data_IF_611822029089
#
_entry.id   IF_611822029089
#
_cell.length_a   1.000
_cell.length_b   1.000
_cell.length_c   1.000
_cell.angle_alpha   90.00
_cell.angle_beta   90.00
_cell.angle_gamma   90.00
#
_symmetry.space_group_name_H-M   'P 1'
#
loop_
_entity.id
_entity.type
_entity.pdbx_description
1 polymer ?
#
# COMPACT_ATOMS: atom_id res chain seq x y z
N UNK A 1 -7.07 -33.97 30.03
CA UNK A 1 -6.36 -34.87 28.49
C UNK A 1 -6.21 -34.00 27.60
N UNK A 2 -4.88 -33.03 27.19
CA UNK A 2 -4.55 -32.44 26.41
C UNK A 2 -4.62 -33.40 25.42
N UNK A 3 -5.29 -33.07 24.45
CA UNK A 3 -5.59 -33.36 23.18
C UNK A 3 -3.89 -33.02 22.62
N UNK A 4 -3.14 -33.62 22.31
CA UNK A 4 -1.90 -33.12 21.42
C UNK A 4 -2.04 -33.03 20.22
N UNK A 5 -2.63 -32.18 19.49
CA UNK A 5 -3.08 -31.70 18.11
C UNK A 5 -1.92 -32.72 17.38
N UNK A 6 -2.00 -33.32 16.62
CA UNK A 6 -1.15 -34.18 15.40
C UNK A 6 -0.54 -32.77 14.69
N UNK A 7 0.88 -32.81 14.78
CA UNK A 7 1.78 -31.43 13.69
C UNK A 7 1.35 -31.85 12.64
N UNK A 8 1.02 -30.96 11.44
CA UNK A 8 1.08 -31.13 9.71
C UNK A 8 2.29 -30.57 9.62
N UNK A 9 3.03 -31.20 8.98
CA UNK A 9 4.37 -31.05 8.42
C UNK A 9 3.95 -31.13 6.91
N UNK A 10 4.36 -29.78 6.37
CA UNK A 10 4.12 -28.94 4.94
C UNK A 10 5.38 -29.19 4.00
N UNK A 11 6.89 -29.53 5.06
CA UNK A 11 7.79 -30.32 4.36
C UNK A 11 8.67 -30.79 5.96
N UNK A 12 9.98 -31.05 5.40
CA UNK A 12 11.44 -31.61 6.13
C UNK A 12 11.13 -30.31 7.68
N UNK A 13 10.93 -28.81 7.34
CA UNK A 13 11.57 -27.90 8.75
C UNK A 13 9.84 -27.19 9.10
N UNK A 14 8.68 -27.31 8.19
CA UNK A 14 8.10 -25.92 7.63
C UNK A 14 6.64 -27.28 8.23
N UNK A 15 6.03 -26.60 9.06
CA UNK A 15 4.78 -27.20 8.93
C UNK A 15 2.94 -25.88 9.05
N UNK A 16 2.35 -26.58 9.16
CA UNK A 16 0.79 -25.69 8.56
C UNK A 16 0.61 -24.97 9.68
N UNK A 17 0.74 -25.78 11.31
CA UNK A 17 0.69 -24.46 12.36
C UNK A 17 1.04 -22.93 12.48
N UNK A 18 2.88 -23.55 11.59
CA UNK A 18 3.77 -22.25 11.56
C UNK A 18 3.10 -21.27 10.66
N UNK A 19 2.61 -21.87 9.84
CA UNK A 19 2.20 -21.08 8.16
C UNK A 19 1.25 -20.41 8.64
N UNK A 20 0.03 -21.04 9.76
CA UNK A 20 -0.97 -20.64 9.70
C UNK A 20 -1.41 -19.87 10.78
N UNK A 21 -0.14 -19.42 12.10
CA UNK A 21 -0.25 -19.09 13.02
C UNK A 21 -0.01 -17.61 12.86
N UNK A 22 -1.32 -16.49 13.44
CA UNK A 22 -1.24 -15.27 13.49
C UNK A 22 -1.22 -14.54 15.29
N UNK A 23 -0.56 -13.71 15.90
CA UNK A 23 -0.85 -13.30 16.79
C UNK A 23 -1.90 -12.22 17.53
N UNK A 24 -2.57 -11.97 16.21
CA UNK A 24 -3.87 -10.96 15.96
C UNK A 24 -4.68 -12.11 16.08
N UNK A 25 -4.89 -13.42 15.02
CA UNK A 25 -5.65 -13.94 15.23
C UNK A 25 -5.83 -15.09 16.77
N UNK A 26 -5.17 -14.81 16.94
CA UNK A 26 -5.15 -15.68 19.00
C UNK A 26 -5.68 -14.39 19.80
N UNK A 27 -5.38 -13.79 19.79
CA UNK A 27 -5.68 -11.71 20.60
C UNK A 27 -7.10 -11.78 20.19
N UNK A 28 -7.55 -12.11 18.88
CA UNK A 28 -9.10 -11.48 18.60
C UNK A 28 -10.00 -13.34 18.80
N UNK A 29 -8.96 -14.18 19.03
CA UNK A 29 -10.00 -15.30 19.21
C UNK A 29 -10.64 -15.67 17.82
N UNK A 30 -10.36 -15.56 16.58
CA UNK A 30 -10.27 -15.60 15.09
C UNK A 30 -9.63 -16.70 14.33
N UNK A 31 -10.57 -18.03 13.74
CA UNK A 31 -10.45 -19.25 13.22
C UNK A 31 -9.42 -18.47 12.04
N UNK A 32 -7.96 -19.20 11.86
CA UNK A 32 -7.11 -18.39 10.60
C UNK A 32 -7.19 -20.07 9.85
N UNK A 33 -7.97 -20.83 10.04
CA UNK A 33 -7.93 -22.36 9.16
C UNK A 33 -7.69 -22.01 7.92
N UNK A 34 -6.97 -22.39 6.81
CA UNK A 34 -6.66 -21.85 5.57
C UNK A 34 -7.57 -22.80 5.10
N UNK A 35 -8.36 -22.36 3.40
CA UNK A 35 -8.96 -23.16 2.90
C UNK A 35 -8.37 -24.42 2.43
N UNK A 36 -8.74 -25.41 1.27
CA UNK A 36 -8.01 -26.65 0.75
C UNK A 36 -7.00 -25.66 -0.12
N UNK A 37 -7.59 -24.97 -1.12
CA UNK A 37 -6.52 -24.53 -2.14
C UNK A 37 -5.64 -23.28 -1.28
N UNK A 38 -5.74 -22.42 -0.53
CA UNK A 38 -4.96 -21.85 0.38
C UNK A 38 -3.88 -23.04 0.99
N UNK A 39 -4.33 -24.07 1.75
CA UNK A 39 -3.23 -25.49 1.77
C UNK A 39 -2.39 -25.91 0.68
N UNK A 40 -2.58 -25.85 -0.88
CA UNK A 40 -2.02 -26.24 -1.19
C UNK A 40 -1.09 -25.44 -2.21
N UNK A 41 -1.61 -24.29 -1.68
CA UNK A 41 -0.43 -23.17 -2.24
C UNK A 41 0.77 -22.92 -0.86
N UNK A 42 0.51 -23.32 0.00
CA UNK A 42 1.35 -23.17 2.02
C UNK A 42 2.27 -24.49 1.18
N UNK A 43 1.87 -25.55 1.00
CA UNK A 43 2.54 -26.88 0.66
C UNK A 43 3.20 -26.54 -0.91
N UNK A 44 3.12 -25.61 -1.58
CA UNK A 44 3.43 -25.53 -2.58
C UNK A 44 4.82 -24.70 -2.38
N UNK A 45 4.78 -23.44 -1.80
CA UNK A 45 5.45 -22.11 -1.40
C UNK A 45 6.40 -23.12 -0.93
N UNK A 46 6.13 -23.77 0.58
CA UNK A 46 7.05 -24.69 1.27
C UNK A 46 8.22 -25.15 0.57
N UNK A 47 7.43 -26.46 0.07
CA UNK A 47 8.50 -27.52 -0.70
C UNK A 47 9.18 -26.52 -1.94
N UNK A 48 8.65 -26.32 -2.84
CA UNK A 48 9.55 -25.22 -4.13
C UNK A 48 10.50 -24.06 -3.45
N UNK A 49 10.01 -23.57 -2.61
CA UNK A 49 10.67 -22.08 -2.11
C UNK A 49 11.54 -22.06 -0.64
N UNK A 50 10.65 -22.17 0.07
CA UNK A 50 11.34 -22.36 1.65
C UNK A 50 12.35 -23.17 2.22
N UNK A 51 12.06 -24.35 1.63
CA UNK A 51 12.35 -25.29 2.05
C UNK A 51 14.05 -25.80 1.40
N UNK A 52 13.86 -25.63 0.29
CA UNK A 52 15.29 -25.42 -0.60
C UNK A 52 16.11 -24.34 -0.47
N UNK A 53 15.44 -22.92 0.25
CA UNK A 53 16.36 -22.13 0.76
C UNK A 53 16.57 -22.08 2.30
N UNK A 54 15.58 -22.88 2.79
CA UNK A 54 16.28 -23.16 3.87
C UNK A 54 17.64 -24.17 4.43
N UNK A 55 17.75 -25.24 3.66
CA UNK A 55 18.74 -26.04 2.75
C UNK A 55 19.84 -25.30 2.62
N UNK A 56 19.61 -24.15 1.94
CA UNK A 56 20.86 -23.25 1.42
C UNK A 56 21.48 -22.25 2.45
N UNK A 57 20.36 -21.87 3.43
CA UNK A 57 21.04 -21.03 4.05
C UNK A 57 21.85 -21.66 5.53
N UNK A 58 21.31 -23.36 5.83
CA UNK A 58 21.43 -24.24 6.63
C UNK A 58 21.74 -23.90 8.24
N UNK A 59 20.90 -22.98 8.55
CA UNK A 59 20.07 -22.81 9.77
C UNK A 59 18.95 -22.56 9.55
N UNK A 60 17.75 -22.35 11.01
CA UNK A 60 16.45 -22.05 10.93
C UNK A 60 15.99 -20.76 10.05
N UNK A 61 14.94 -20.73 9.48
CA UNK A 61 14.34 -19.54 8.87
C UNK A 61 12.73 -19.89 9.98
N UNK A 62 12.87 -18.68 10.73
CA UNK A 62 11.62 -18.35 11.48
C UNK A 62 10.31 -17.79 10.88
N UNK A 63 9.43 -18.46 10.64
CA UNK A 63 7.89 -17.83 9.59
C UNK A 63 7.23 -16.90 11.03
N UNK A 64 7.04 -15.43 10.67
CA UNK A 64 6.20 -14.57 11.29
C UNK A 64 4.82 -14.40 11.37
N UNK A 65 5.02 -14.65 9.74
CA UNK A 65 3.06 -14.48 9.20
C UNK A 65 2.59 -15.51 7.78
N UNK A 66 2.34 -16.33 7.82
CA UNK A 66 2.40 -17.22 6.29
C UNK A 66 0.71 -17.17 5.73
N UNK A 67 -0.40 -17.97 5.40
CA UNK A 67 -1.59 -17.65 5.89
C UNK A 67 -2.54 -16.57 6.86
N UNK A 68 -2.81 -16.03 5.95
CA UNK A 68 -4.35 -14.74 6.76
C UNK A 68 -5.21 -14.89 5.92
N UNK A 69 -6.39 -15.19 7.19
CA UNK A 69 -7.64 -14.98 6.19
C UNK A 69 -8.06 -13.28 5.90
N UNK A 70 -9.13 -13.21 5.48
CA UNK A 70 -9.60 -11.85 4.86
C UNK A 70 -9.63 -11.07 6.35
N UNK A 71 -10.05 -11.67 7.57
CA UNK A 71 -10.50 -10.96 8.89
C UNK A 71 -8.49 -10.31 9.24
N UNK A 72 -8.28 -11.49 9.99
CA UNK A 72 -6.85 -11.12 10.24
C UNK A 72 -5.76 -9.99 9.10
N UNK A 73 -5.97 -10.31 7.82
CA UNK A 73 -5.33 -9.53 7.06
C UNK A 73 -6.16 -8.09 6.70
N UNK A 74 -7.04 -8.21 7.23
CA UNK A 74 -7.99 -6.77 7.79
C UNK A 74 -7.11 -6.30 8.72
N UNK A 75 -7.18 -6.29 10.02
CA UNK A 75 -6.59 -6.50 11.49
C UNK A 75 -5.00 -5.33 11.04
N UNK A 76 -4.24 -7.03 10.69
CA UNK A 76 -2.88 -6.27 10.59
C UNK A 76 -2.58 -5.17 9.53
N UNK A 77 -3.66 -4.56 9.04
CA UNK A 77 -3.16 -3.52 8.05
C UNK A 77 -3.45 -4.30 6.41
N UNK A 78 -3.73 -5.17 6.22
CA UNK A 78 -3.13 -5.64 4.99
C UNK A 78 -3.98 -5.07 3.91
N UNK A 79 -3.50 -5.44 2.84
CA UNK A 79 -4.20 -4.94 1.05
C UNK A 79 -5.17 -5.70 0.78
N UNK A 80 -6.17 -6.09 0.11
CA UNK A 80 -7.32 -6.67 -0.16
C UNK A 80 -6.64 -7.95 -1.20
N UNK A 81 -5.68 -7.44 -1.50
CA UNK A 81 -5.02 -8.56 -2.98
C UNK A 81 -3.64 -8.94 -2.59
N UNK A 82 -2.88 -8.86 -0.95
CA UNK A 82 -2.12 -9.96 -0.52
C UNK A 82 -2.37 -11.52 -0.62
N UNK A 83 -1.21 -11.72 -1.31
CA UNK A 83 -1.19 -13.08 -1.45
C UNK A 83 -0.92 -13.89 -0.20
N UNK A 84 -0.62 -13.28 1.16
CA UNK A 84 -1.30 -14.19 2.08
C UNK A 84 -2.52 -14.69 2.38
N UNK A 85 -3.17 -13.98 1.60
CA UNK A 85 -4.96 -14.24 1.35
C UNK A 85 -5.07 -15.71 0.42
N UNK A 86 -4.05 -16.28 -0.11
CA UNK A 86 -3.93 -17.11 -0.95
C UNK A 86 -2.95 -18.31 -0.46
N UNK A 87 -2.76 -18.13 0.30
CA UNK A 87 -1.19 -19.15 0.94
C UNK A 87 -0.06 -19.00 -0.23
N UNK A 88 0.39 -17.96 -0.86
CA UNK A 88 1.25 -18.16 -2.02
C UNK A 88 2.03 -17.03 -1.42
N UNK A 89 2.45 -16.92 0.03
CA UNK A 89 2.99 -16.15 1.14
C UNK A 89 3.63 -15.89 2.39
N UNK A 90 4.77 -15.79 2.21
CA UNK A 90 5.75 -15.79 3.60
C UNK A 90 6.05 -14.56 4.25
N UNK A 91 6.59 -14.35 5.55
CA UNK A 91 7.16 -13.39 6.29
C UNK A 91 8.23 -14.08 7.17
N UNK A 92 9.36 -14.21 6.64
CA UNK A 92 10.76 -15.05 7.00
C UNK A 92 11.53 -13.95 7.95
N UNK A 93 12.01 -14.05 8.94
CA UNK A 93 13.19 -13.91 9.99
C UNK A 93 13.90 -15.00 10.30
N UNK A 94 15.44 -13.94 10.14
CA UNK A 94 16.41 -15.05 10.54
C UNK A 94 17.55 -14.12 11.35
N UNK A 95 18.20 -14.56 12.22
CA UNK A 95 19.18 -14.02 13.21
C UNK A 95 20.30 -12.91 12.35
N UNK A 96 20.32 -13.31 10.89
CA UNK A 96 21.63 -12.50 10.27
C UNK A 96 21.08 -11.47 9.55
N UNK A 97 19.29 -11.72 9.61
CA UNK A 97 18.64 -10.49 8.98
C UNK A 97 18.27 -11.11 7.57
N UNK A 98 17.12 -10.45 7.03
CA UNK A 98 16.31 -10.48 6.39
C UNK A 98 17.63 -10.66 4.72
N UNK A 99 18.32 -9.81 4.97
CA UNK A 99 19.24 -9.46 3.40
C UNK A 99 20.20 -10.53 3.34
N UNK A 100 20.33 -11.18 4.12
CA UNK A 100 21.27 -12.72 4.12
C UNK A 100 20.30 -13.54 3.49
N UNK A 101 19.01 -13.61 3.81
CA UNK A 101 18.14 -14.32 3.05
C UNK A 101 17.64 -14.11 1.34
N UNK A 102 17.90 -13.38 1.51
CA UNK A 102 17.60 -12.22 0.29
C UNK A 102 18.77 -12.75 -1.15
N UNK A 103 19.90 -12.39 -0.39
CA UNK A 103 21.17 -12.70 -0.97
C UNK A 103 20.84 -14.01 -1.55
N UNK A 104 21.00 -15.17 -0.67
CA UNK A 104 20.47 -16.57 -0.47
C UNK A 104 19.99 -17.48 -1.87
N UNK A 105 18.37 -16.29 -1.51
CA UNK A 105 17.59 -16.46 -3.05
C UNK A 105 17.83 -16.15 -4.05
N UNK A 106 18.63 -14.87 -4.48
CA UNK A 106 19.12 -14.82 -5.63
C UNK A 106 20.60 -15.77 -6.03
N UNK A 107 21.60 -16.09 -5.03
CA UNK A 107 21.89 -16.40 -5.87
C UNK A 107 22.00 -18.26 -6.10
N UNK A 108 20.57 -18.60 -5.49
CA UNK A 108 20.29 -20.20 -5.69
C UNK A 108 19.28 -19.99 -7.32
N UNK A 109 19.05 -18.93 -7.77
CA UNK A 109 18.45 -18.64 -8.73
C UNK A 109 16.56 -19.74 -8.66
N UNK A 110 16.22 -19.92 -7.80
CA UNK A 110 15.30 -20.62 -6.74
C UNK A 110 13.70 -19.49 -7.59
N UNK A 111 12.94 -20.23 -8.01
CA UNK A 111 11.74 -19.05 -8.66
C UNK A 111 10.62 -18.82 -7.49
N UNK A 112 10.53 -17.34 -7.63
CA UNK A 112 9.51 -16.55 -6.89
C UNK A 112 9.03 -15.67 -7.55
N UNK A 113 7.98 -15.10 -7.13
CA UNK A 113 7.31 -14.16 -7.47
C UNK A 113 7.44 -12.38 -7.02
N UNK A 114 7.45 -12.74 -5.82
CA UNK A 114 8.05 -11.11 -5.15
C UNK A 114 9.09 -11.68 -3.75
N UNK A 115 10.41 -11.16 -3.90
CA UNK A 115 10.81 -10.91 -2.38
C UNK A 115 10.76 -9.37 -1.97
N UNK A 116 10.28 -9.32 -0.77
CA UNK A 116 10.31 -7.60 -0.14
C UNK A 116 10.99 -7.96 1.24
N UNK A 117 12.20 -6.83 0.85
CA UNK A 117 12.67 -6.61 1.90
C UNK A 117 12.57 -5.52 2.85
N UNK A 118 12.38 -5.88 4.19
CA UNK A 118 11.69 -4.97 5.56
C UNK A 118 12.87 -4.71 6.30
N UNK A 119 14.00 -3.86 5.69
CA UNK A 119 15.01 -3.56 6.47
C UNK A 119 14.75 -3.49 8.06
N UNK A 120 14.03 -2.63 8.49
CA UNK A 120 13.74 -2.07 9.53
C UNK A 120 12.90 -2.99 10.48
N UNK A 121 11.81 -3.57 10.12
CA UNK A 121 11.32 -4.80 10.44
C UNK A 121 11.76 -6.47 10.83
N UNK A 122 12.50 -6.28 10.10
CA UNK A 122 14.05 -7.39 10.19
C UNK A 122 13.61 -8.70 9.71
N UNK A 123 12.20 -8.74 8.69
CA UNK A 123 12.23 -9.64 8.05
C UNK A 123 12.05 -9.59 6.32
N UNK A 124 11.55 -10.55 5.68
CA UNK A 124 11.62 -11.33 4.23
C UNK A 124 10.88 -11.43 3.80
N UNK A 125 9.65 -10.14 3.28
CA UNK A 125 8.04 -11.41 2.81
C UNK A 125 8.65 -11.90 1.41
N UNK A 126 8.19 -13.29 1.27
CA UNK A 126 8.53 -14.06 -0.10
C UNK A 126 7.11 -14.73 -0.64
N UNK A 127 7.09 -14.63 -1.77
CA UNK A 127 5.61 -14.92 -2.36
C UNK A 127 6.17 -16.12 -3.61
N UNK A 128 5.23 -16.90 -3.60
CA UNK A 128 5.74 -17.67 -5.07
C UNK A 128 4.24 -18.65 -5.44
N UNK A 129 3.24 -18.09 -6.30
CA UNK A 129 2.79 -18.72 -7.29
C UNK A 129 2.27 -19.71 -7.68
N UNK A 130 1.16 -20.66 -7.19
CA UNK A 130 0.75 -21.48 -7.76
C UNK A 130 0.70 -21.54 -9.15
N UNK A 131 0.03 -20.54 -9.52
CA UNK A 131 -0.42 -20.78 -10.97
C UNK A 131 -0.61 -19.37 -11.65
N UNK A 132 0.08 -19.31 -12.91
CA UNK A 132 0.39 -18.04 -13.71
C UNK A 132 2.11 -17.46 -13.68
N UNK A 133 2.59 -16.76 -14.24
CA UNK A 133 3.88 -16.26 -14.46
C UNK A 133 4.50 -15.62 -12.88
N UNK A 134 5.12 -16.37 -12.11
CA UNK A 134 5.96 -15.76 -11.39
C UNK A 134 7.14 -14.73 -11.79
N UNK A 135 6.96 -13.37 -11.03
CA UNK A 135 7.66 -11.86 -12.08
C UNK A 135 9.14 -12.04 -11.46
N UNK A 136 9.58 -12.99 -10.47
CA UNK A 136 11.15 -12.44 -9.87
C UNK A 136 11.27 -11.11 -9.13
N UNK A 137 10.64 -10.77 -8.86
CA UNK A 137 10.52 -9.09 -8.77
C UNK A 137 11.16 -8.79 -7.00
N UNK A 138 12.10 -8.14 -7.04
CA UNK A 138 12.70 -7.55 -5.84
C UNK A 138 12.60 -6.22 -5.43
N UNK A 139 11.71 -6.40 -3.96
CA UNK A 139 11.39 -4.56 -4.08
C UNK A 139 12.15 -4.82 -2.06
N UNK A 140 12.09 -3.26 -1.76
CA UNK A 140 13.02 -2.91 -0.77
C UNK A 140 12.09 -1.70 -0.22
N UNK A 141 11.39 -2.31 0.93
CA UNK A 141 10.61 -1.81 1.78
C UNK A 141 11.13 -0.55 2.67
N UNK A 142 11.48 0.28 1.92
CA UNK A 142 11.33 1.47 2.65
C UNK A 142 10.39 2.09 3.66
N UNK A 143 10.36 2.06 4.94
CA UNK A 143 9.13 2.98 5.59
C UNK A 143 9.12 4.61 4.75
N UNK A 144 8.24 4.13 3.75
CA UNK A 144 7.29 5.63 3.93
C UNK A 144 6.71 5.84 4.70
N UNK A 145 7.36 7.32 5.33
CA UNK A 145 6.55 8.09 6.80
C UNK A 145 5.08 8.78 5.94
N UNK A 146 4.47 7.49 5.57
CA UNK A 146 2.74 7.80 5.28
C UNK A 146 2.39 7.87 6.96
N UNK A 147 2.38 8.80 7.99
CA UNK A 147 2.46 8.79 9.14
C UNK A 147 2.60 10.51 9.65
N UNK A 148 1.57 10.90 9.17
CA UNK A 148 1.62 12.59 9.78
C UNK A 148 0.30 13.47 9.59
N UNK A 149 -0.43 12.85 8.68
CA UNK A 149 -2.05 13.23 9.05
C UNK A 149 -3.35 12.59 8.63
N UNK A 150 -3.23 12.16 9.90
CA UNK A 150 -4.49 11.12 10.60
C UNK A 150 -4.69 11.09 11.92
N UNK A 151 -5.10 12.06 12.70
CA UNK A 151 -5.40 12.41 13.87
C UNK A 151 -5.04 13.80 14.49
N UNK A 152 -5.70 14.84 14.41
CA UNK A 152 -6.21 15.46 15.53
C UNK A 152 -6.78 17.25 15.09
N UNK A 153 -7.82 17.40 15.39
CA UNK A 153 -8.67 18.89 15.13
C UNK A 153 -7.79 19.81 15.45
N UNK A 154 -6.99 20.78 15.50
CA UNK A 154 -6.51 22.07 16.08
C UNK A 154 -6.99 23.46 14.74
N UNK A 155 -7.53 23.35 14.51
CA UNK A 155 -7.18 24.64 13.52
C UNK A 155 -6.26 25.17 13.80
N UNK A 156 -4.33 24.86 12.54
CA UNK A 156 -3.52 25.68 12.20
C UNK A 156 -3.12 25.94 10.78
N UNK A 157 -3.05 27.16 10.41
CA UNK A 157 -2.46 27.96 9.21
C UNK A 157 -1.35 27.34 9.04
N UNK A 158 -1.09 25.99 8.38
CA UNK A 158 0.25 26.02 8.32
C UNK A 158 1.26 25.91 6.92
N UNK A 159 2.33 26.12 6.40
CA UNK A 159 3.36 26.37 5.41
C UNK A 159 4.21 25.53 6.30
N UNK A 160 4.77 24.54 5.31
CA UNK A 160 5.81 23.95 5.28
C UNK A 160 6.68 22.94 4.18
N UNK A 161 7.61 23.55 3.50
CA UNK A 161 8.42 22.34 2.45
C UNK A 161 9.28 21.20 3.03
N UNK A 162 9.13 19.75 3.15
CA UNK A 162 9.78 18.82 3.22
C UNK A 162 10.56 18.13 1.84
N UNK A 163 11.79 18.30 2.17
CA UNK A 163 12.77 17.43 1.57
C UNK A 163 13.19 16.44 1.97
N UNK A 164 13.24 15.19 1.38
CA UNK A 164 13.65 13.92 2.44
C UNK A 164 13.98 13.31 1.31
N UNK A 165 15.89 12.71 1.10
CA UNK A 165 16.14 12.00 0.37
C UNK A 165 16.52 10.51 1.10
N UNK A 166 16.30 9.76 1.05
CA UNK A 166 16.33 8.23 1.46
C UNK A 166 17.00 6.91 0.66
N UNK A 167 18.32 6.62 0.89
CA UNK A 167 19.04 5.17 0.38
C UNK A 167 19.33 4.75 1.05
N UNK A 168 18.57 3.05 0.71
CA UNK A 168 19.00 2.60 1.75
C UNK A 168 19.71 1.32 0.35
N UNK A 169 21.34 1.01 0.64
CA UNK A 169 21.50 -0.24 -0.30
C UNK A 169 21.89 -1.12 0.48
N UNK A 170 21.81 -2.39 -0.29
CA UNK A 170 21.98 -3.98 0.09
C UNK A 170 23.29 -4.14 -0.93
N UNK A 171 24.44 -4.40 -0.46
CA UNK A 171 25.62 -4.96 -0.92
C UNK A 171 25.40 -6.52 -1.05
N UNK A 172 25.19 -7.13 -1.86
CA UNK A 172 25.37 -8.85 -2.21
C UNK A 172 27.02 -9.14 -2.42
N UNK A 173 27.45 -9.96 -1.79
CA UNK A 173 29.14 -10.15 -2.75
C UNK A 173 29.20 -12.15 -2.69
N UNK A 174 29.04 -12.29 -3.87
CA UNK A 174 29.32 -13.71 -4.04
C UNK A 174 30.62 -13.83 -4.54
N UNK A 175 31.25 -14.79 -3.96
CA UNK A 175 32.59 -15.59 -4.43
C UNK A 175 32.42 -16.76 -4.72
N UNK A 176 32.83 -16.64 -6.91
CA UNK A 176 32.75 -18.18 -7.24
C UNK A 176 34.12 -18.13 -7.36
N UNK A 177 34.98 -19.27 -6.86
CA UNK A 177 36.41 -19.84 -7.15
C UNK A 177 37.40 -18.81 -7.17
N UNK A 178 38.39 -18.59 -5.84
CA UNK A 178 39.78 -18.01 -6.26
C UNK A 178 39.46 -16.82 -6.34
N UNK A 179 39.26 -16.26 -7.54
CA UNK A 179 39.51 -15.04 -8.34
C UNK A 179 38.29 -13.96 -8.41
N UNK A 180 37.10 -14.50 -8.71
CA UNK A 180 36.20 -14.19 -9.14
C UNK A 180 34.95 -13.24 -8.05
N UNK A 181 34.95 -12.20 -7.66
CA UNK A 181 33.76 -11.47 -6.81
C UNK A 181 32.70 -11.01 -7.55
N UNK A 182 31.74 -11.55 -7.69
CA UNK A 182 30.35 -11.11 -8.38
C UNK A 182 29.67 -10.05 -7.32
N UNK A 183 29.73 -8.68 -7.28
CA UNK A 183 28.95 -7.62 -6.52
C UNK A 183 28.10 -7.37 -7.38
N UNK A 184 26.59 -7.77 -6.28
CA UNK A 184 25.54 -7.10 -6.69
C UNK A 184 24.96 -6.22 -5.64
N UNK A 185 25.27 -5.36 -6.55
CA UNK A 185 24.57 -4.11 -5.54
C UNK A 185 23.20 -3.41 -6.26
N UNK A 186 22.03 -3.83 -5.18
CA UNK A 186 20.49 -3.36 -4.97
C UNK A 186 21.19 -1.75 -4.30
N UNK A 187 20.58 -0.76 -5.19
CA UNK A 187 20.22 0.12 -4.62
C UNK A 187 18.91 0.85 -4.75
N UNK A 188 18.30 1.02 -3.30
CA UNK A 188 16.49 1.85 -3.61
C UNK A 188 16.94 2.95 -2.77
N UNK A 189 16.56 3.64 -3.63
CA UNK A 189 16.85 5.45 -3.55
C UNK A 189 15.10 6.13 -3.57
N UNK A 190 14.20 6.64 -2.19
CA UNK A 190 13.00 7.04 -2.69
C UNK A 190 13.93 8.61 -2.23
N UNK A 191 13.17 9.55 -3.30
CA UNK A 191 13.11 11.07 -2.55
C UNK A 191 11.83 11.63 -2.92
N UNK A 192 11.09 11.90 -1.86
CA UNK A 192 9.82 12.95 -1.09
C UNK A 192 9.94 14.00 -1.38
N UNK A 193 9.26 15.01 -1.99
CA UNK A 193 9.00 16.40 -2.56
C UNK A 193 7.48 16.21 -1.97
N UNK A 194 6.80 17.16 -0.87
CA UNK A 194 5.62 17.48 -0.76
C UNK A 194 5.31 18.82 0.03
N UNK A 195 4.26 19.56 -0.62
CA UNK A 195 4.08 21.05 0.03
C UNK A 195 2.55 21.10 -0.60
N UNK A 196 1.88 21.41 0.54
CA UNK A 196 0.52 22.39 0.85
C UNK A 196 0.03 22.90 1.63
N UNK A 197 -0.20 24.47 1.54
CA UNK A 197 -0.85 25.57 1.89
C UNK A 197 -2.14 26.35 1.47
N UNK A 198 -2.73 26.14 2.95
CA UNK A 198 -4.23 26.30 2.82
C UNK A 198 -4.27 27.61 3.66
N UNK A 199 -5.32 28.81 3.69
CA UNK A 199 -5.77 30.26 3.94
C UNK A 199 -6.87 30.19 4.50
N UNK A 200 -7.42 31.28 4.82
CA UNK A 200 -7.86 31.85 5.87
C UNK A 200 -9.80 32.93 5.63
N UNK A 201 -10.44 32.72 6.44
CA UNK A 201 -11.94 33.04 6.04
C UNK A 201 -12.20 35.08 6.31
N UNK A 202 -12.39 35.59 4.96
CA UNK A 202 -12.68 36.43 4.77
C UNK A 202 -12.84 37.61 5.88
N UNK A 203 -12.46 38.93 6.54
CA UNK A 203 -12.73 39.87 7.63
C UNK A 203 -14.00 40.65 7.13
N UNK A 204 -14.27 41.21 8.03
CA UNK A 204 -15.37 42.32 7.83
C UNK A 204 -15.72 43.87 6.86
N UNK A 205 -14.21 43.73 6.60
CA UNK A 205 -14.19 44.69 5.07
C UNK A 205 -13.82 43.59 3.97
N UNK A 206 -14.16 42.65 3.85
CA UNK A 206 -14.72 41.29 2.75
C UNK A 206 -13.28 40.57 2.80
N UNK A 207 -12.07 40.73 3.70
CA UNK A 207 -10.85 40.14 3.22
C UNK A 207 -10.49 39.23 4.04
N UNK A 208 -9.64 38.11 3.11
CA UNK A 208 -8.92 36.79 3.72
C UNK A 208 -8.62 36.12 2.74
N UNK A 209 -7.75 35.66 2.29
CA UNK A 209 -6.18 34.84 3.03
C UNK A 209 -6.08 33.37 2.33
N UNK A 210 -4.85 32.86 1.99
CA UNK A 210 -4.81 31.72 0.94
C UNK A 210 -4.90 30.40 0.67
N UNK A 211 -6.36 30.16 0.77
CA UNK A 211 -7.55 28.64 1.28
C UNK A 211 -6.99 27.15 0.73
N UNK A 212 -5.72 27.19 -0.34
CA UNK A 212 -5.04 25.95 0.02
C UNK A 212 -3.85 26.09 -1.47
N UNK A 213 -3.01 25.27 -1.38
CA UNK A 213 -1.88 24.73 -2.17
C UNK A 213 -1.85 23.12 -1.54
N UNK A 214 -1.45 22.55 -2.50
CA UNK A 214 -1.16 20.93 -2.35
C UNK A 214 -0.06 20.44 -3.25
N UNK A 215 0.83 19.65 -2.84
CA UNK A 215 1.29 18.59 -3.68
C UNK A 215 2.21 17.88 -2.89
N UNK A 216 2.40 16.11 -3.62
CA UNK A 216 3.11 15.05 -2.80
C UNK A 216 3.80 15.30 -4.50
N UNK A 217 4.94 14.56 -3.73
CA UNK A 217 5.80 13.48 -4.92
C UNK A 217 6.54 12.59 -4.16
N UNK A 218 6.48 10.88 -4.65
CA UNK A 218 7.49 9.99 -4.24
C UNK A 218 7.80 9.55 -5.79
N UNK A 219 9.66 9.80 -5.82
CA UNK A 219 10.13 9.01 -7.22
C UNK A 219 11.05 7.75 -6.11
N UNK A 220 10.71 6.61 -6.30
CA UNK A 220 11.00 5.79 -6.02
C UNK A 220 12.19 4.81 -7.14
N UNK A 221 13.44 4.74 -7.21
CA UNK A 221 14.14 4.66 -7.98
C UNK A 221 15.20 3.10 -7.17
N UNK A 222 14.77 1.96 -7.84
CA UNK A 222 15.32 0.53 -7.55
C UNK A 222 16.31 0.23 -8.65
N UNK A 223 17.78 0.31 -7.89
CA UNK A 223 18.55 -0.35 -9.03
C UNK A 223 19.70 -1.57 -8.57
N UNK A 224 19.91 -2.39 -9.58
CA UNK A 224 20.62 -3.28 -9.30
C UNK A 224 21.99 -3.38 -10.41
N UNK A 225 22.65 -3.27 -9.93
CA UNK A 225 23.81 -3.77 -10.55
C UNK A 225 24.80 -5.13 -10.65
N UNK A 226 25.12 -5.82 -11.56
CA UNK A 226 25.60 -7.33 -11.43
C UNK A 226 27.04 -7.29 -12.21
N UNK A 227 28.35 -7.04 -11.23
CA UNK A 227 29.36 -7.02 -11.62
C UNK A 227 30.03 -8.24 -12.83
N UNK A 228 29.40 -9.12 -12.66
CA UNK A 228 29.59 -10.20 -13.90
C UNK A 228 28.98 -10.26 -15.27
N UNK A 229 27.66 -9.61 -14.97
CA UNK A 229 26.61 -9.64 -16.69
C UNK A 229 26.78 -8.38 -16.97
N UNK A 230 27.38 -7.24 -16.34
CA UNK A 230 27.34 -5.45 -16.80
C UNK A 230 25.82 -5.01 -17.33
N UNK A 231 25.24 -5.70 -16.25
CA UNK A 231 23.62 -5.62 -16.52
C UNK A 231 23.32 -4.49 -14.84
N UNK A 232 22.93 -3.34 -15.82
CA UNK A 232 22.34 -2.37 -14.48
C UNK A 232 20.79 -2.07 -14.89
N UNK A 233 20.12 -2.39 -14.29
CA UNK A 233 18.88 -2.66 -14.08
C UNK A 233 18.24 -1.81 -13.40
N UNK A 234 17.14 -0.91 -13.90
CA UNK A 234 16.34 0.50 -12.87
C UNK A 234 15.22 0.32 -12.91
N UNK A 235 14.40 0.20 -12.18
CA UNK A 235 12.88 0.53 -12.14
C UNK A 235 12.89 1.76 -11.38
N UNK A 236 12.14 2.50 -12.29
CA UNK A 236 11.79 4.03 -11.24
C UNK A 236 9.92 4.20 -11.39
N UNK A 237 9.09 3.77 -10.08
CA UNK A 237 8.19 4.34 -9.63
C UNK A 237 8.08 5.45 -9.56
N UNK A 238 6.98 6.07 -9.62
CA UNK A 238 6.95 7.49 -9.58
C UNK A 238 5.23 7.54 -9.34
N UNK A 239 4.97 7.93 -7.90
CA UNK A 239 3.58 8.57 -7.25
C UNK A 239 3.24 9.73 -7.10
N UNK A 240 2.69 10.68 -7.83
CA UNK A 240 2.26 11.84 -7.67
C UNK A 240 1.13 12.40 -7.14
N UNK A 241 1.08 13.00 -6.26
CA UNK A 241 -1.02 13.38 -6.25
C UNK A 241 -0.76 14.81 -5.58
N UNK A 242 -1.13 15.81 -6.35
CA UNK A 242 -1.96 16.70 -6.46
C UNK A 242 -2.11 17.55 -5.04
N UNK A 243 -3.48 18.24 -5.50
CA UNK A 243 -4.02 19.78 -5.66
C UNK A 243 -4.70 20.50 -4.60
N UNK A 244 -4.65 21.63 -4.53
CA UNK A 244 -5.75 21.95 -4.48
C UNK A 244 -5.75 23.62 -3.84
N UNK A 245 -6.67 24.33 -3.63
CA UNK A 245 -7.35 25.66 -4.63
C UNK A 245 -8.27 26.71 -3.49
N UNK A 246 -8.05 28.40 -4.11
CA UNK A 246 -7.70 29.26 -3.08
C UNK A 246 -9.01 29.99 -3.04
N UNK A 247 -9.59 30.02 -4.44
CA UNK A 247 -11.09 31.14 -4.43
C UNK A 247 -11.88 30.73 -5.55
N UNK A 248 -13.04 29.56 -5.48
CA UNK A 248 -14.16 29.09 -6.03
C UNK A 248 -15.78 29.81 -6.25
N UNK A 249 -15.56 30.54 -4.82
CA UNK A 249 -16.83 31.01 -3.99
C UNK A 249 -17.57 32.30 -4.14
N UNK A 250 -16.97 32.95 -5.03
CA UNK A 250 -17.64 34.34 -5.24
C UNK A 250 -18.76 34.06 -6.32
N UNK A 251 -19.89 32.88 -6.20
CA UNK A 251 -20.93 32.70 -7.03
C UNK A 251 -21.79 34.32 -6.40
N UNK A 252 -22.30 34.81 -7.14
CA UNK A 252 -23.37 34.65 -7.85
C UNK A 252 -23.06 36.20 -9.02
N UNK A 253 -22.34 35.57 -10.28
CA UNK A 253 -23.14 36.64 -11.23
C UNK A 253 -23.94 35.45 -11.88
N UNK A 254 -25.14 35.41 -11.27
CA UNK A 254 -26.72 34.64 -12.06
C UNK A 254 -26.83 35.66 -13.19
N UNK A 255 -26.57 34.37 -14.58
CA UNK A 255 -26.96 35.34 -15.77
C UNK A 255 -28.24 35.79 -15.13
N UNK A 256 -28.34 37.76 -16.22
CA UNK A 256 -29.88 37.87 -16.22
C UNK A 256 -30.33 36.81 -17.31
N UNK A 257 -30.81 36.43 -17.10
CA UNK A 257 -32.22 35.50 -17.78
C UNK A 257 -33.19 37.15 -17.91
N UNK A 258 -33.96 37.55 -18.94
CA UNK A 258 -34.58 38.40 -19.34
C UNK A 258 -36.23 38.32 -18.35
N UNK A 259 -36.45 39.57 -17.90
CA UNK A 259 -37.63 39.59 -16.88
C UNK A 259 -38.67 39.10 -17.44
N UNK A 260 -38.94 38.61 -18.80
CA UNK A 260 -40.49 39.00 -19.39
C UNK A 260 -40.76 37.50 -18.79
N UNK A 261 -40.00 36.45 -18.55
CA UNK A 261 -40.77 34.96 -17.87
C UNK A 261 -41.70 35.24 -16.60
N UNK A 262 -41.51 36.03 -15.71
CA UNK A 262 -41.48 36.47 -14.58
C UNK A 262 -42.89 37.06 -14.94
N UNK A 263 -42.54 37.82 -15.40
CA UNK A 263 -43.84 39.10 -15.80
C UNK A 263 -45.05 38.62 -16.43
N UNK A 264 -44.81 37.37 -17.58
CA UNK A 264 -45.68 36.67 -18.01
C UNK A 264 -46.59 35.83 -17.38
N UNK A 265 -45.87 35.48 -16.18
CA UNK A 265 -46.32 34.05 -15.09
C UNK A 265 -47.38 35.30 -14.18
N UNK A 266 -46.83 36.24 -13.42
CA UNK A 266 -47.67 37.34 -12.68
C UNK A 266 -48.83 37.86 -13.02
N UNK A 267 -48.82 38.15 -14.73
CA UNK A 267 -50.16 38.26 -15.53
C UNK A 267 -50.88 36.97 -15.85
N UNK A 268 -50.53 35.97 -16.07
CA UNK A 268 -51.28 34.92 -15.75
C UNK A 268 -51.84 34.45 -14.74
N UNK A 269 -51.57 34.50 -13.93
CA UNK A 269 -51.88 34.63 -12.35
C UNK A 269 -53.33 35.87 -11.78
N UNK A 270 -52.21 37.00 -12.29
CA UNK A 270 -53.67 37.94 -12.34
C UNK A 270 -54.89 38.13 -12.79
N UNK A 271 -54.53 37.28 -14.15
CA UNK A 271 -55.64 37.38 -14.85
C UNK A 271 -56.65 35.60 -14.52
N UNK A 272 -55.82 34.94 -13.79
CA UNK A 272 -56.86 33.80 -13.55
C UNK A 272 -57.62 34.32 -12.05
N UNK A 273 -56.57 34.89 -11.06
CA UNK A 273 -57.14 35.58 -9.94
C UNK A 273 -58.65 36.57 -10.30
N UNK A 274 -58.21 37.30 -11.54
CA UNK A 274 -59.38 38.11 -11.71
C UNK A 274 -60.57 37.14 -12.53
N UNK A 275 -60.30 36.21 -13.09
CA UNK A 275 -61.14 35.41 -13.51
C UNK A 275 -62.13 34.71 -12.26
N UNK A 276 -60.98 33.83 -11.29
CA UNK A 276 -62.25 33.70 -9.98
C UNK A 276 -62.57 34.35 -9.44
N UNK A 277 -62.66 35.44 -9.49
CA UNK A 277 -63.31 36.67 -8.86
C UNK A 277 -64.74 36.94 -9.43
N UNK A 278 -64.39 36.80 -10.90
CA UNK A 278 -65.68 36.95 -11.66
C UNK A 278 -66.81 35.78 -11.97
N UNK A 279 -65.58 35.16 -11.71
CA UNK A 279 -66.86 34.06 -11.67
C UNK A 279 -67.37 33.42 -10.38
N UNK A 280 -66.99 33.75 -9.28
CA UNK A 280 -67.57 33.95 -7.43
C UNK A 280 -68.28 34.96 -7.56
N UNK A 281 -68.75 36.09 -8.28
CA UNK A 281 -69.48 38.03 -8.47
C UNK A 281 -70.59 36.98 -9.57
N UNK A 282 -70.93 35.80 -10.67
CA UNK A 282 -71.90 35.15 -10.84
C UNK A 282 -72.53 34.28 -10.08
N UNK A 283 -72.19 33.60 -9.63
CA UNK A 283 -72.91 32.79 -8.86
C UNK A 283 -73.53 33.37 -7.00
N UNK A 284 -73.49 34.92 -7.43
CA UNK A 284 -74.51 35.68 -6.22
C UNK A 284 -75.67 36.40 -7.07
#
# INVERSE_FOLDING_TARGET
MESKSKKIWLSEHFTLEELTYSRTAVEHAIDNTPSPEARVSLQHLTGCLLEPLRQLYKKPIAVLSGYRNKEVNRLVGGVSTSQHLKGEAADCYTPEGPAKLLELLLQSGLPFDQAILYKRRKFLHLSLKTSGKNRMQVILCMLCVIFLLAGCGARRTVAGTCLEERRDSVQVSRRDSLIRVANLEITDSLSWELEQVVYLPPDSSGVQYLQSVTTAKASRICSWTDSLLAVTDSHTEYERLATENLTAQHTARSSSRSPFLLLAGLALLLLFCLWIVCKLRKEK
#
